data_IF_366436769240
#
_entry.id   IF_366436769240
#
_cell.length_a   1.000
_cell.length_b   1.000
_cell.length_c   1.000
_cell.angle_alpha   90.00
_cell.angle_beta   90.00
_cell.angle_gamma   90.00
#
_symmetry.space_group_name_H-M   'P 1'
#
loop_
_entity.id
_entity.type
_entity.pdbx_description
1 polymer ?
#
# COMPACT_ATOMS: atom_id res chain seq x y z
N UNK A 1 38.86 14.60 -24.47
CA UNK A 1 37.47 15.01 -25.65
C UNK A 1 35.97 14.61 -24.95
N UNK A 2 35.03 14.85 -24.32
CA UNK A 2 34.19 14.62 -23.20
C UNK A 2 32.90 14.15 -24.16
N UNK A 3 32.06 13.43 -23.67
CA UNK A 3 30.80 12.95 -24.10
C UNK A 3 30.24 12.06 -25.23
N UNK A 4 29.33 11.03 -25.29
CA UNK A 4 28.63 10.61 -24.60
C UNK A 4 27.80 9.32 -24.65
N UNK A 5 27.81 8.78 -23.42
CA UNK A 5 26.93 7.58 -23.37
C UNK A 5 25.24 7.86 -23.03
N UNK A 6 24.82 7.75 -24.57
CA UNK A 6 23.52 7.68 -24.47
C UNK A 6 22.49 7.26 -23.70
N UNK A 7 22.23 7.45 -22.75
CA UNK A 7 21.24 6.63 -21.77
C UNK A 7 19.86 6.76 -22.25
N UNK A 8 19.13 6.19 -23.03
CA UNK A 8 18.11 5.86 -23.12
C UNK A 8 17.02 4.51 -22.84
N UNK A 9 16.98 5.09 -21.18
CA UNK A 9 16.04 3.99 -20.71
C UNK A 9 16.23 4.37 -19.21
N UNK A 10 15.73 5.64 -18.82
CA UNK A 10 15.54 5.34 -16.98
C UNK A 10 14.91 4.62 -16.89
N UNK A 11 15.49 4.01 -15.75
CA UNK A 11 13.76 3.32 -14.62
C UNK A 11 15.08 2.89 -13.33
N UNK A 12 15.75 3.92 -12.80
CA UNK A 12 16.16 3.81 -11.08
C UNK A 12 16.91 2.50 -10.73
N UNK A 13 18.32 1.84 -10.66
CA UNK A 13 19.01 0.89 -9.66
C UNK A 13 18.74 1.23 -8.27
N UNK A 14 18.26 -0.26 -7.57
CA UNK A 14 19.08 0.31 -6.46
C UNK A 14 18.34 0.92 -5.06
N UNK A 15 17.97 0.10 -3.79
CA UNK A 15 17.69 0.32 -2.74
C UNK A 15 16.78 -0.44 -1.85
N UNK A 16 16.51 -1.39 -1.06
CA UNK A 16 16.10 -2.00 -0.25
C UNK A 16 14.67 -1.16 -0.31
N UNK A 17 13.61 -1.47 -1.01
CA UNK A 17 12.09 -1.27 -0.56
C UNK A 17 11.78 -1.65 1.10
N UNK A 18 11.88 -0.76 2.02
CA UNK A 18 10.84 -1.67 3.11
C UNK A 18 9.35 -1.63 2.66
N UNK A 19 9.02 -2.80 2.73
CA UNK A 19 7.70 -2.73 3.81
C UNK A 19 6.33 -2.71 3.11
N UNK A 20 5.53 -2.97 2.50
CA UNK A 20 4.22 -3.30 2.00
C UNK A 20 3.63 -1.80 1.83
N UNK A 21 3.31 -1.81 0.35
CA UNK A 21 2.79 -0.76 -0.22
C UNK A 21 1.49 -0.45 0.31
N UNK A 22 0.52 0.19 1.07
CA UNK A 22 -0.85 0.09 1.14
C UNK A 22 -1.16 1.35 0.27
N UNK A 23 -2.29 0.83 -0.16
CA UNK A 23 -3.02 2.28 -1.30
C UNK A 23 -4.67 2.00 -1.19
N UNK A 24 -5.21 3.15 -0.52
CA UNK A 24 -6.36 3.32 -0.52
C UNK A 24 -7.69 3.97 -1.12
N UNK A 25 -8.66 3.93 -1.93
CA UNK A 25 -9.15 4.38 -2.72
C UNK A 25 -9.83 5.64 -1.95
N UNK A 26 -9.94 6.87 -2.24
CA UNK A 26 -10.95 7.97 -2.02
C UNK A 26 -11.90 8.10 -2.19
N UNK A 27 -12.73 7.25 -3.25
CA UNK A 27 -14.14 6.60 -3.14
C UNK A 27 -14.87 5.18 -2.67
N UNK A 28 -14.07 4.99 -2.09
CA UNK A 28 -14.61 3.71 -1.11
C UNK A 28 -14.65 4.55 0.25
N UNK A 29 -16.07 5.01 0.32
CA UNK A 29 -16.67 5.28 1.38
C UNK A 29 -16.72 4.97 3.30
N UNK A 30 -15.79 5.27 4.01
CA UNK A 30 -15.38 4.67 5.43
C UNK A 30 -13.47 4.16 5.43
N UNK A 31 -13.26 4.04 4.55
CA UNK A 31 -12.00 3.63 4.10
C UNK A 31 -11.10 4.64 4.78
N UNK A 32 -11.50 5.90 4.53
CA UNK A 32 -10.33 6.80 5.31
C UNK A 32 -10.61 7.28 6.60
N UNK A 33 -11.29 6.58 7.41
CA UNK A 33 -10.88 6.26 8.83
C UNK A 33 -9.48 5.93 9.62
N UNK A 34 -9.87 4.61 9.02
CA UNK A 34 -8.83 3.11 8.42
C UNK A 34 -7.90 3.47 8.04
N UNK A 35 -7.60 4.61 7.29
CA UNK A 35 -6.38 5.73 6.33
C UNK A 35 -5.47 6.59 7.68
N UNK A 36 -6.57 7.27 8.36
CA UNK A 36 -5.91 8.15 8.86
C UNK A 36 -4.92 7.53 10.20
N UNK A 37 -5.51 6.48 10.72
CA UNK A 37 -5.18 5.40 12.02
C UNK A 37 -4.52 5.08 11.87
N UNK A 38 -4.09 3.82 10.18
CA UNK A 38 -2.99 2.94 10.15
C UNK A 38 -1.68 4.38 9.76
N UNK A 39 -2.02 5.52 9.20
CA UNK A 39 -0.71 6.53 9.22
C UNK A 39 -0.15 7.31 10.37
N UNK A 40 -1.28 6.91 11.89
CA UNK A 40 -0.57 7.62 12.94
C UNK A 40 0.15 6.36 13.65
N UNK A 41 -0.29 4.79 13.47
CA UNK A 41 0.99 3.80 13.81
C UNK A 41 1.54 3.69 13.43
N UNK A 42 1.64 3.80 11.97
CA UNK A 42 2.78 3.50 10.91
C UNK A 42 3.35 4.16 10.02
N UNK A 43 3.67 5.10 10.59
CA UNK A 43 4.50 6.34 9.85
C UNK A 43 5.83 5.74 8.85
N UNK A 44 5.98 5.11 9.10
CA UNK A 44 7.36 4.69 8.15
C UNK A 44 6.91 3.71 7.07
N UNK A 45 5.70 3.28 7.16
CA UNK A 45 5.04 2.29 5.83
C UNK A 45 4.62 3.72 4.75
N UNK A 46 4.50 2.82 3.60
CA UNK A 46 3.98 3.68 2.56
C UNK A 46 2.21 3.55 2.16
N UNK A 47 2.06 4.13 3.16
CA UNK A 47 0.56 4.55 3.17
C UNK A 47 0.18 5.41 2.08
N UNK A 48 -0.96 5.69 1.31
CA UNK A 48 -1.30 6.53 0.01
C UNK A 48 -2.72 6.48 0.06
N UNK A 49 -3.06 7.66 -0.07
CA UNK A 49 -4.67 7.91 -0.30
C UNK A 49 -4.05 7.69 -2.08
N UNK A 50 -5.19 7.62 -2.98
CA UNK A 50 -5.28 8.00 -4.16
C UNK A 50 -7.26 8.38 -5.06
N UNK A 51 -7.24 8.86 -5.97
CA UNK A 51 -8.40 9.45 -6.36
C UNK A 51 -9.30 7.70 -6.54
N UNK A 52 -8.26 6.66 -7.75
CA UNK A 52 -8.99 5.87 -7.89
C UNK A 52 -7.88 4.57 -7.89
N UNK A 53 -7.94 3.21 -7.42
CA UNK A 53 -6.69 2.13 -7.37
C UNK A 53 -7.37 1.13 -8.38
N UNK A 54 -8.15 2.02 -9.31
CA UNK A 54 -8.44 0.55 -10.55
C UNK A 54 -9.54 -0.35 -10.04
N UNK A 55 -10.38 -1.14 -8.71
CA UNK A 55 -11.21 -1.59 -8.00
C UNK A 55 -12.08 -1.60 -8.27
N UNK A 56 -13.12 -1.19 -8.88
CA UNK A 56 -14.15 -0.37 -8.58
C UNK A 56 -15.63 -1.72 -8.45
N UNK A 57 -15.19 -2.58 -8.92
CA UNK A 57 -16.15 -3.80 -8.51
C UNK A 57 -16.04 -4.25 -6.61
N UNK A 58 -15.24 -4.12 -6.06
CA UNK A 58 -14.73 -3.91 -4.81
C UNK A 58 -14.50 -3.03 -4.10
N UNK A 59 -14.92 -2.06 -4.76
CA UNK A 59 -15.09 -0.50 -4.13
C UNK A 59 -16.42 0.14 -3.65
N UNK A 60 -17.29 -0.80 -4.41
CA UNK A 60 -18.72 -0.52 -4.00
C UNK A 60 -19.48 -1.66 -3.48
N UNK A 61 -18.63 -2.71 -3.24
CA UNK A 61 -19.22 -3.71 -2.52
C UNK A 61 -18.92 -3.42 -1.24
N UNK A 62 -17.84 -3.32 -0.90
CA UNK A 62 -17.47 -3.58 0.66
C UNK A 62 -16.03 -2.34 0.82
N UNK A 63 -15.62 -2.46 2.54
CA UNK A 63 -14.30 -2.00 2.35
C UNK A 63 -13.33 -2.47 2.21
N UNK A 64 -12.25 -1.52 1.32
CA UNK A 64 -11.26 -2.53 0.90
C UNK A 64 -9.81 -1.54 0.95
N UNK A 65 -8.73 -1.91 1.26
CA UNK A 65 -7.41 -1.56 0.87
C UNK A 65 -6.94 -2.43 -0.26
N UNK A 66 -5.65 -1.86 -1.02
CA UNK A 66 -4.61 -2.11 -1.67
C UNK A 66 -3.30 -2.53 -1.20
N UNK A 67 -2.90 -3.89 -0.54
CA UNK A 67 -1.35 -4.42 0.17
C UNK A 67 -0.34 -4.88 -0.91
N UNK A 68 0.47 -3.84 -0.99
CA UNK A 68 1.29 -4.93 -1.81
C UNK A 68 1.03 -5.54 -3.07
N UNK A 69 -0.01 -4.73 -3.85
CA UNK A 69 -1.15 -5.29 -5.15
C UNK A 69 -2.06 -6.03 -4.64
N UNK A 70 -1.96 -6.56 -3.80
CA UNK A 70 -3.25 -7.42 -2.84
C UNK A 70 -4.46 -6.50 -2.55
N UNK A 71 -5.54 -6.63 -3.31
CA UNK A 71 -6.66 -6.48 -2.97
C UNK A 71 -7.30 -7.03 -1.81
N UNK A 72 -7.27 -6.27 -0.04
CA UNK A 72 -7.66 -6.82 0.90
C UNK A 72 -9.08 -6.46 1.15
N UNK A 73 -10.40 -7.25 1.72
CA UNK A 73 -11.14 -6.63 2.12
C UNK A 73 -11.67 -6.78 3.38
N UNK A 74 -11.92 -5.53 3.82
CA UNK A 74 -12.74 -5.82 5.30
C UNK A 74 -14.43 -5.80 5.74
N UNK A 75 -14.62 -6.43 6.38
CA UNK A 75 -16.37 -6.61 6.68
C UNK A 75 -16.90 -5.22 7.33
N UNK A 76 -15.63 -4.65 8.29
CA UNK A 76 -16.07 -3.80 8.72
C UNK A 76 -14.15 -2.64 8.81
N UNK A 77 -14.50 -1.10 9.08
CA UNK A 77 -13.35 -0.69 9.32
C UNK A 77 -12.34 -0.78 10.28
N UNK A 78 -12.50 -1.83 11.48
CA UNK A 78 -11.64 -2.61 12.55
C UNK A 78 -11.06 -3.35 12.16
N UNK A 79 -11.97 -4.80 11.11
CA UNK A 79 -11.68 -5.48 10.25
C UNK A 79 -10.82 -5.49 9.07
N UNK A 80 -10.83 -4.35 8.34
CA UNK A 80 -9.95 -3.59 7.53
C UNK A 80 -8.27 -3.40 8.17
N UNK A 81 -8.30 -2.38 9.39
CA UNK A 81 -7.76 -2.38 10.26
C UNK A 81 -6.60 -3.59 10.62
N UNK A 82 -6.93 -4.28 10.98
CA UNK A 82 -6.52 -5.35 12.22
C UNK A 82 -6.25 -5.96 10.92
N UNK A 83 -6.30 -6.51 9.80
CA UNK A 83 -6.05 -7.33 8.44
C UNK A 83 -4.46 -6.54 8.07
N UNK A 84 -4.71 -5.42 7.62
CA UNK A 84 -3.45 -4.38 7.50
C UNK A 84 -2.48 -4.44 7.90
N UNK A 85 -2.47 -4.10 9.64
CA UNK A 85 -1.78 -3.73 10.16
C UNK A 85 -1.22 -5.61 11.05
N UNK A 86 -1.55 -6.47 10.82
CA UNK A 86 -1.05 -7.60 11.07
C UNK A 86 -0.31 -7.70 9.68
N UNK A 87 -0.33 -7.66 8.42
CA UNK A 87 0.51 -7.49 7.28
C UNK A 87 1.62 -6.76 7.39
N UNK A 88 1.45 -5.06 8.32
CA UNK A 88 2.38 -4.67 8.22
C UNK A 88 3.46 -5.25 9.09
N UNK A 89 2.96 -5.38 11.00
CA UNK A 89 3.47 -5.82 11.80
C UNK A 89 3.95 -7.25 11.20
N UNK A 90 3.95 -8.49 10.63
CA UNK A 90 4.16 -9.66 10.44
C UNK A 90 5.30 -9.93 8.67
N UNK A 91 5.61 -8.34 8.88
CA UNK A 91 6.92 -8.36 7.78
C UNK A 91 8.06 -8.20 9.27
N UNK A 92 8.75 -8.98 10.29
CA UNK A 92 9.46 -9.52 10.23
C UNK A 92 10.05 -10.43 9.50
N UNK A 93 11.18 -9.45 8.06
CA UNK A 93 12.71 -10.12 8.00
C UNK A 93 11.97 -11.82 7.54
N UNK A 94 11.67 -12.26 5.88
CA UNK A 94 10.92 -13.61 5.99
C UNK A 94 12.56 -13.84 6.56
N UNK A 95 12.19 -15.54 7.65
CA UNK A 95 12.97 -16.16 8.15
C UNK A 95 13.63 -17.02 6.75
N UNK A 96 14.91 -16.49 6.23
CA UNK A 96 15.96 -17.50 5.85
C UNK A 96 16.13 -18.99 6.62
N UNK A 97 16.21 -19.41 6.68
CA UNK A 97 16.35 -21.27 7.21
C UNK A 97 16.27 -22.06 5.43
#
# INVERSE_FOLDING_TARGET
MKRAIIWKHGCYQLGREPLMKVRFCENNEGSGAVYKRLKADFPDHSIKRKNCVKCCSTCNISLFAVVDSNPLRGKSGEDLYQKIAALLKADPMTSVN
#
